data_IF_309275682428
#
_entry.id   IF_309275682428
#
_cell.length_a   1.000
_cell.length_b   1.000
_cell.length_c   1.000
_cell.angle_alpha   90.00
_cell.angle_beta   90.00
_cell.angle_gamma   90.00
#
_symmetry.space_group_name_H-M   'P 1'
#
loop_
_entity.id
_entity.type
_entity.pdbx_description
1 polymer ?
#
# COMPACT_ATOMS: atom_id res chain seq x y z
N UNK A 1 0.12 11.73 46.91
CA UNK A 1 -0.21 10.43 46.36
C UNK A 1 -0.50 10.22 45.26
N UNK A 2 -0.34 9.65 44.19
CA UNK A 2 -0.63 9.65 42.81
C UNK A 2 -2.08 8.69 42.53
N UNK A 3 -3.33 9.24 41.92
CA UNK A 3 -4.49 8.34 41.96
C UNK A 3 -4.10 7.43 41.71
N UNK A 4 -4.69 5.99 42.24
CA UNK A 4 -4.73 5.09 41.66
C UNK A 4 -5.48 4.76 40.22
N UNK A 5 -4.72 3.75 39.14
CA UNK A 5 -5.05 3.66 38.32
C UNK A 5 -6.12 2.67 37.76
N UNK A 6 -7.22 2.80 37.45
CA UNK A 6 -8.47 2.32 36.74
C UNK A 6 -7.85 0.73 36.31
N UNK A 7 -8.46 -0.22 36.06
CA UNK A 7 -7.85 -1.91 35.64
C UNK A 7 -7.60 -1.15 33.98
N UNK A 8 -8.78 -0.49 33.11
CA UNK A 8 -8.48 -0.47 32.37
C UNK A 8 -7.15 1.21 31.91
N UNK A 9 -6.85 1.65 32.79
CA UNK A 9 -5.63 1.92 32.81
C UNK A 9 -4.13 1.26 32.83
N UNK A 10 -4.90 0.10 33.50
CA UNK A 10 -3.83 -0.71 33.89
C UNK A 10 -3.74 -1.51 32.61
N UNK A 11 -4.27 -2.05 31.93
CA UNK A 11 -4.61 -2.86 30.55
C UNK A 11 -4.27 -1.99 29.63
N UNK A 12 -3.47 -0.31 29.30
CA UNK A 12 -3.29 0.57 28.50
C UNK A 12 -1.82 0.53 29.08
N UNK A 13 -0.92 -0.43 29.56
CA UNK A 13 0.16 -0.32 30.33
C UNK A 13 1.29 -0.75 28.89
N UNK A 14 1.74 -0.15 28.61
CA UNK A 14 3.05 -0.82 27.51
C UNK A 14 4.31 -1.06 28.80
N UNK A 15 4.49 -2.93 28.28
CA UNK A 15 5.20 -3.72 28.98
C UNK A 15 6.42 -2.66 29.63
N UNK A 16 7.08 -2.01 28.14
CA UNK A 16 8.20 -1.28 28.58
C UNK A 16 8.27 0.23 28.32
N UNK A 17 8.54 0.91 29.45
CA UNK A 17 8.07 2.32 29.37
C UNK A 17 9.22 3.14 29.19
N UNK A 18 10.20 2.53 29.44
CA UNK A 18 11.91 2.90 28.84
C UNK A 18 11.86 3.43 27.72
N UNK A 19 13.04 3.81 27.02
CA UNK A 19 13.72 4.08 26.17
C UNK A 19 14.74 3.29 26.44
N UNK A 20 15.22 2.27 26.18
CA UNK A 20 16.55 1.32 26.41
C UNK A 20 17.47 2.27 26.33
N UNK A 21 18.30 3.19 27.51
CA UNK A 21 18.76 3.94 26.94
C UNK A 21 20.20 3.63 27.61
N UNK A 22 21.37 3.76 26.39
CA UNK A 22 22.73 3.45 26.35
C UNK A 22 22.58 1.69 26.21
N UNK A 23 22.19 1.23 24.67
CA UNK A 23 22.14 0.07 24.16
C UNK A 23 23.13 -0.79 24.44
N UNK A 24 23.73 -1.12 25.48
CA UNK A 24 24.94 -2.48 26.07
C UNK A 24 25.37 -3.07 24.98
N UNK A 25 26.25 -3.52 24.80
CA UNK A 25 26.75 -4.43 23.32
C UNK A 25 26.64 -5.58 24.22
N UNK A 26 26.38 -5.73 25.77
CA UNK A 26 26.18 -7.14 26.47
C UNK A 26 24.58 -7.87 26.09
N UNK A 27 23.49 -6.92 25.87
CA UNK A 27 22.43 -6.70 25.55
C UNK A 27 22.15 -7.41 24.78
N UNK A 28 22.83 -6.64 23.65
CA UNK A 28 22.77 -6.98 22.18
C UNK A 28 23.20 -8.00 21.98
N UNK A 29 24.31 -8.66 22.27
CA UNK A 29 24.71 -10.29 22.10
C UNK A 29 23.68 -11.30 23.06
N UNK A 30 23.08 -10.97 23.71
CA UNK A 30 22.02 -11.64 25.00
C UNK A 30 20.77 -11.45 23.97
N UNK A 31 20.59 -10.71 23.15
CA UNK A 31 19.40 -10.24 22.19
C UNK A 31 19.44 -11.36 20.85
N UNK A 32 21.10 -12.08 20.30
CA UNK A 32 21.07 -12.53 19.37
C UNK A 32 21.14 -13.83 19.58
N UNK A 33 21.92 -14.21 20.95
CA UNK A 33 21.53 -15.49 21.14
C UNK A 33 20.45 -16.02 21.72
N UNK A 34 19.50 -15.36 22.11
CA UNK A 34 17.87 -15.60 22.26
C UNK A 34 17.33 -16.39 21.36
N UNK A 35 17.66 -15.39 19.86
CA UNK A 35 16.62 -15.31 19.32
C UNK A 35 17.33 -16.33 18.06
N UNK A 36 18.88 -16.83 17.89
CA UNK A 36 19.50 -18.44 17.59
C UNK A 36 18.76 -19.39 17.95
N UNK A 37 18.92 -19.36 19.30
CA UNK A 37 18.14 -20.18 20.45
C UNK A 37 16.14 -20.62 20.12
N UNK A 38 15.95 -19.50 20.67
CA UNK A 38 14.39 -19.58 20.70
C UNK A 38 13.48 -19.26 19.49
N UNK A 39 13.96 -18.51 18.17
CA UNK A 39 13.44 -17.75 17.67
C UNK A 39 13.92 -18.95 16.41
N UNK A 40 15.32 -19.57 16.31
CA UNK A 40 15.33 -20.10 14.36
C UNK A 40 15.47 -21.43 15.14
N UNK A 41 15.95 -22.31 16.85
CA UNK A 41 16.00 -23.62 17.14
C UNK A 41 17.60 -23.80 16.52
N UNK A 42 18.75 -23.71 16.98
CA UNK A 42 19.72 -23.34 16.49
C UNK A 42 20.60 -23.40 17.76
N UNK A 43 21.85 -24.04 17.79
CA UNK A 43 23.13 -23.46 18.63
C UNK A 43 23.86 -23.29 17.35
N UNK A 44 25.23 -22.69 18.11
CA UNK A 44 26.39 -22.37 17.34
C UNK A 44 26.99 -23.61 16.39
N UNK A 45 27.15 -24.74 16.99
CA UNK A 45 27.73 -25.97 16.18
C UNK A 45 27.15 -26.06 14.81
N UNK A 46 25.60 -25.82 14.67
CA UNK A 46 24.85 -26.07 12.94
C UNK A 46 24.38 -24.95 12.84
N UNK A 47 24.60 -23.75 13.08
CA UNK A 47 24.06 -22.34 12.82
C UNK A 47 25.01 -21.62 11.47
N UNK A 48 24.27 -21.61 10.70
CA UNK A 48 24.87 -21.02 9.42
C UNK A 48 25.20 -19.78 9.28
N UNK A 49 25.71 -19.00 8.42
CA UNK A 49 25.70 -17.03 8.10
C UNK A 49 24.53 -16.80 7.59
N UNK A 50 23.00 -17.68 7.33
CA UNK A 50 21.63 -17.14 7.29
C UNK A 50 20.96 -17.08 8.83
N UNK A 51 21.53 -18.52 9.22
CA UNK A 51 20.80 -18.15 11.03
C UNK A 51 21.65 -16.62 11.49
N UNK A 52 22.69 -16.63 11.52
CA UNK A 52 23.10 -15.37 12.60
C UNK A 52 22.66 -14.33 11.64
N UNK A 53 22.16 -14.04 10.35
CA UNK A 53 22.00 -13.21 10.02
C UNK A 53 20.12 -12.54 10.27
N UNK A 54 19.69 -13.54 10.67
CA UNK A 54 18.32 -13.55 11.01
C UNK A 54 17.93 -13.69 12.61
N UNK A 55 19.08 -14.27 13.40
CA UNK A 55 19.29 -13.71 14.43
C UNK A 55 19.72 -12.20 14.90
N UNK A 56 20.39 -11.63 13.89
CA UNK A 56 20.61 -10.38 14.40
C UNK A 56 19.38 -9.24 13.53
N UNK A 57 18.42 -10.09 12.60
CA UNK A 57 17.47 -9.17 11.91
C UNK A 57 16.35 -8.88 13.21
N UNK A 58 16.01 -10.57 13.90
CA UNK A 58 15.28 -10.23 15.11
C UNK A 58 15.82 -9.47 15.83
N UNK A 59 16.86 -9.48 16.78
CA UNK A 59 17.38 -8.50 17.71
C UNK A 59 17.46 -7.06 17.20
N UNK A 60 17.49 -6.96 16.04
CA UNK A 60 17.32 -5.29 15.89
C UNK A 60 15.93 -5.11 15.74
N UNK A 61 14.74 -5.39 15.26
CA UNK A 61 13.41 -5.62 15.32
C UNK A 61 13.12 -5.31 16.67
N UNK A 62 13.71 -6.00 17.11
CA UNK A 62 12.70 -5.68 18.69
C UNK A 62 13.31 -4.49 19.30
N UNK A 63 13.98 -3.60 18.63
CA UNK A 63 14.50 -2.24 19.17
C UNK A 63 13.33 -1.56 18.59
N UNK A 64 12.81 -1.60 17.38
CA UNK A 64 11.78 -1.12 16.40
C UNK A 64 10.42 -1.16 17.13
N UNK A 65 10.00 -2.54 17.57
CA UNK A 65 8.71 -2.60 17.95
C UNK A 65 8.21 -1.76 19.27
N UNK A 66 9.02 -1.27 20.34
CA UNK A 66 8.72 -0.52 21.30
C UNK A 66 8.57 1.25 20.68
N UNK A 67 9.40 1.39 19.72
CA UNK A 67 8.91 2.65 19.28
C UNK A 67 7.83 2.75 18.73
N UNK A 68 7.68 1.64 17.47
CA UNK A 68 6.62 1.52 16.21
C UNK A 68 5.07 1.62 17.10
N UNK A 69 4.99 0.62 18.47
CA UNK A 69 3.40 0.97 19.58
C UNK A 69 3.59 2.68 19.83
N UNK A 70 4.73 3.11 20.25
CA UNK A 70 4.58 4.39 20.82
C UNK A 70 3.99 5.27 19.44
N UNK A 71 4.57 5.21 18.51
CA UNK A 71 4.19 6.37 17.35
C UNK A 71 3.00 6.34 17.03
N UNK A 72 1.98 5.07 17.01
CA UNK A 72 1.05 4.62 16.69
C UNK A 72 -0.30 4.94 18.16
N UNK A 73 0.56 5.00 18.45
CA UNK A 73 -0.85 5.21 19.76
C UNK A 73 -0.34 6.32 20.19
N UNK A 74 0.69 7.57 19.89
CA UNK A 74 0.57 8.93 19.50
C UNK A 74 -0.21 9.58 18.33
N UNK A 75 -0.41 9.07 17.59
CA UNK A 75 -0.93 8.99 16.35
C UNK A 75 -2.65 9.04 16.78
N UNK A 76 -2.88 7.94 17.33
CA UNK A 76 -4.29 7.90 17.88
C UNK A 76 -4.79 8.70 19.16
N UNK A 77 -3.99 9.17 19.95
CA UNK A 77 -3.70 10.35 21.08
C UNK A 77 -4.25 11.68 20.41
N UNK A 78 -3.44 11.69 19.26
CA UNK A 78 -2.98 13.26 19.02
C UNK A 78 -4.23 13.78 17.65
N UNK A 79 -4.44 12.72 16.92
CA UNK A 79 -5.66 12.18 16.02
C UNK A 79 -5.28 13.56 15.07
N UNK A 80 -3.53 14.02 14.41
CA UNK A 80 -3.15 14.44 13.63
C UNK A 80 -3.77 14.48 12.24
N UNK A 81 -3.90 15.07 11.18
CA UNK A 81 -4.34 14.99 9.81
C UNK A 81 -3.39 13.59 9.55
N UNK A 82 -3.37 12.86 8.38
CA UNK A 82 -2.89 11.76 7.74
C UNK A 82 -2.86 11.69 7.02
N UNK A 83 -1.56 11.21 6.28
CA UNK A 83 -0.54 11.05 4.81
C UNK A 83 -1.17 10.01 4.78
N UNK A 84 -1.29 9.25 3.60
CA UNK A 84 -1.35 8.19 3.13
C UNK A 84 -0.95 8.11 1.21
N UNK A 85 0.19 7.78 1.34
CA UNK A 85 1.15 7.46 0.19
C UNK A 85 0.59 6.37 -0.90
N UNK A 86 -0.26 6.18 -1.86
CA UNK A 86 -0.53 4.68 -2.65
C UNK A 86 0.61 4.77 -3.66
N UNK A 87 1.36 3.78 -3.88
CA UNK A 87 2.23 3.60 -5.00
C UNK A 87 1.90 1.88 -5.16
N UNK A 88 1.73 1.73 -6.12
CA UNK A 88 1.96 0.11 -6.91
C UNK A 88 3.53 0.01 -6.44
N UNK A 89 4.05 0.49 -6.01
CA UNK A 89 6.29 0.12 -6.11
C UNK A 89 6.77 0.36 -4.84
N UNK A 90 6.58 -0.21 -4.24
CA UNK A 90 8.21 0.44 -3.25
C UNK A 90 9.41 -0.29 -3.55
N UNK A 91 10.07 0.32 -3.84
CA UNK A 91 11.59 -0.13 -4.20
C UNK A 91 12.31 -0.20 -2.71
N UNK A 92 12.48 -0.72 -1.83
CA UNK A 92 12.94 -0.49 -0.41
C UNK A 92 14.65 -1.19 -0.78
N UNK A 93 14.65 -2.22 -1.10
CA UNK A 93 16.06 -2.41 -0.61
C UNK A 93 16.16 -3.74 0.29
N UNK A 94 17.75 -3.64 1.39
CA UNK A 94 17.88 -4.09 2.43
C UNK A 94 17.17 -2.80 3.58
N UNK A 95 17.01 -3.88 4.44
CA UNK A 95 16.75 -3.00 5.87
C UNK A 95 17.17 -2.86 6.80
N UNK A 96 17.97 -4.10 7.11
CA UNK A 96 18.87 -4.28 8.16
C UNK A 96 20.01 -3.08 8.81
N UNK A 97 20.69 -2.32 7.61
CA UNK A 97 21.76 -1.47 7.73
C UNK A 97 20.82 -0.16 8.08
N UNK A 98 20.14 0.00 6.87
CA UNK A 98 19.09 1.36 7.36
C UNK A 98 18.43 1.17 9.11
N UNK A 99 18.18 0.44 9.56
CA UNK A 99 17.34 0.42 10.55
C UNK A 99 18.14 0.50 11.80
N UNK A 100 19.57 0.21 11.24
CA UNK A 100 20.72 -0.09 12.76
C UNK A 100 21.03 1.49 12.91
N UNK A 101 21.27 2.13 11.53
CA UNK A 101 21.66 4.08 11.11
C UNK A 101 20.33 4.41 11.60
N UNK A 102 18.67 4.69 11.24
CA UNK A 102 18.23 5.45 11.83
C UNK A 102 17.97 5.35 13.01
N UNK A 103 18.24 4.14 14.36
CA UNK A 103 18.22 3.40 15.76
C UNK A 103 19.31 4.14 16.35
N UNK A 104 20.73 4.45 15.34
CA UNK A 104 22.00 4.86 15.95
C UNK A 104 22.34 3.76 16.85
N UNK A 105 22.29 2.34 16.34
CA UNK A 105 23.14 1.11 16.50
C UNK A 105 24.00 0.39 15.77
N UNK A 106 24.31 0.83 14.94
CA UNK A 106 25.69 0.31 13.59
C UNK A 106 27.17 0.06 14.90
N UNK A 107 27.07 1.07 15.33
CA UNK A 107 28.26 0.67 16.10
C UNK A 107 28.23 -0.36 17.20
N UNK A 108 27.15 -0.20 18.06
CA UNK A 108 26.76 -0.99 18.59
C UNK A 108 26.50 -2.61 18.54
N UNK A 109 26.27 -3.18 17.31
CA UNK A 109 25.40 -3.80 16.71
C UNK A 109 27.03 -4.88 16.17
N UNK A 110 28.06 -3.87 15.38
CA UNK A 110 29.29 -3.97 14.92
C UNK A 110 30.06 -4.68 15.82
N UNK A 111 30.05 -4.46 17.19
CA UNK A 111 30.78 -4.81 18.04
C UNK A 111 30.18 -5.87 18.88
N UNK A 112 29.44 -5.71 19.17
CA UNK A 112 28.58 -7.46 19.54
C UNK A 112 28.96 -8.29 18.32
N UNK A 113 28.22 -8.32 17.08
CA UNK A 113 28.63 -9.42 16.41
C UNK A 113 30.48 -10.04 16.57
N UNK A 114 31.00 -8.57 16.02
CA UNK A 114 32.61 -9.09 16.26
C UNK A 114 33.17 -10.25 17.14
N UNK A 115 32.36 -9.33 18.85
CA UNK A 115 32.87 -10.07 20.10
C UNK A 115 32.17 -11.44 19.77
N UNK A 116 30.94 -11.90 19.03
CA UNK A 116 30.84 -13.48 18.93
C UNK A 116 31.46 -14.23 18.03
N UNK A 117 33.16 -13.53 17.46
CA UNK A 117 33.38 -13.97 16.44
C UNK A 117 32.59 -14.22 14.81
N UNK A 118 31.64 -12.87 14.60
CA UNK A 118 31.13 -12.86 13.39
C UNK A 118 31.49 -11.56 12.61
N UNK A 119 31.59 -11.54 11.46
CA UNK A 119 31.56 -10.06 11.12
C UNK A 119 29.91 -9.78 10.05
N UNK A 120 29.91 -8.33 10.66
CA UNK A 120 28.65 -7.87 10.56
C UNK A 120 28.64 -7.74 8.74
N UNK A 121 29.19 -7.11 8.43
CA UNK A 121 28.98 -7.08 6.57
C UNK A 121 28.84 -8.26 5.85
N UNK A 122 29.58 -9.50 6.02
CA UNK A 122 28.96 -10.81 5.59
C UNK A 122 27.69 -11.19 5.92
N UNK A 123 26.63 -10.96 7.02
CA UNK A 123 25.53 -10.70 7.53
C UNK A 123 24.52 -10.22 6.90
N UNK A 124 25.17 -8.62 6.64
CA UNK A 124 24.38 -7.64 5.66
C UNK A 124 24.10 -8.09 4.40
N UNK A 125 24.91 -8.69 3.34
CA UNK A 125 25.02 -9.72 2.25
C UNK A 125 24.09 -10.29 2.20
N UNK A 126 23.94 -11.20 3.18
CA UNK A 126 22.56 -12.37 2.94
C UNK A 126 21.23 -11.80 3.13
N UNK A 127 20.90 -10.35 3.16
CA UNK A 127 19.88 -9.71 3.12
C UNK A 127 19.33 -9.66 1.67
N UNK A 128 18.21 -10.18 1.43
CA UNK A 128 17.53 -10.68 0.52
C UNK A 128 17.07 -8.75 0.11
N UNK A 129 17.38 -8.14 -1.13
CA UNK A 129 16.32 -6.81 -1.67
C UNK A 129 14.77 -7.28 -1.45
N UNK A 130 14.35 -6.06 -0.79
CA UNK A 130 12.96 -6.30 -1.28
C UNK A 130 12.53 -5.62 -2.24
N UNK A 131 12.77 -6.45 -3.37
CA UNK A 131 12.04 -5.76 -4.74
C UNK A 131 11.28 -5.51 -5.38
N UNK A 132 10.04 -5.14 -4.21
CA UNK A 132 8.68 -4.52 -5.11
C UNK A 132 8.48 -3.11 -5.87
N UNK A 133 9.99 -2.91 -6.41
CA UNK A 133 9.61 -1.87 -7.35
C UNK A 133 10.65 -2.01 -8.63
N UNK A 134 10.22 -1.18 -9.55
CA UNK A 134 10.92 -1.22 -10.75
C UNK A 134 12.57 -0.72 -10.89
N UNK A 135 11.81 0.46 -10.58
CA UNK A 135 12.96 1.58 -10.50
C UNK A 135 12.64 3.06 -10.03
N UNK A 136 12.85 4.17 -10.15
CA UNK A 136 13.21 5.19 -10.13
C UNK A 136 11.62 6.02 -9.75
N UNK A 137 10.16 5.39 -9.75
CA UNK A 137 9.31 5.66 -9.52
C UNK A 137 9.12 4.81 -7.57
N UNK A 138 9.43 3.27 -7.95
CA UNK A 138 9.31 2.57 -6.32
C UNK A 138 10.54 3.12 -5.81
N UNK A 139 11.87 3.57 -5.92
CA UNK A 139 12.95 3.83 -4.88
C UNK A 139 12.31 5.64 -4.07
N UNK A 140 11.57 6.26 -5.60
CA UNK A 140 11.15 7.75 -4.64
C UNK A 140 10.04 7.35 -3.73
N UNK A 141 9.14 6.24 -3.80
CA UNK A 141 8.49 6.61 -2.68
C UNK A 141 9.32 6.03 -1.67
N UNK A 142 9.84 4.96 -1.29
CA UNK A 142 10.93 4.20 -0.55
C UNK A 142 11.10 5.79 0.41
N UNK A 143 12.06 6.73 -0.28
CA UNK A 143 13.19 7.49 0.02
C UNK A 143 12.25 8.65 0.46
N UNK A 144 10.57 8.90 0.42
CA UNK A 144 9.96 9.50 0.83
C UNK A 144 8.75 9.15 2.39
N UNK A 145 9.19 7.44 2.02
CA UNK A 145 8.87 6.71 3.67
C UNK A 145 9.77 7.04 4.40
N UNK A 146 11.11 7.15 4.46
CA UNK A 146 11.97 7.41 5.57
C UNK A 146 11.90 9.01 5.55
N UNK A 147 11.49 9.70 4.95
CA UNK A 147 11.82 11.41 4.75
C UNK A 147 10.52 11.51 5.91
N UNK A 148 9.39 10.83 5.16
CA UNK A 148 8.12 11.24 6.32
C UNK A 148 8.47 11.07 7.96
N UNK A 149 8.77 9.66 7.86
CA UNK A 149 8.90 9.02 9.07
C UNK A 149 10.43 10.18 10.05
N UNK A 150 11.06 10.46 9.37
CA UNK A 150 12.27 11.34 9.70
C UNK A 150 11.75 12.88 10.26
N UNK A 151 11.07 13.25 9.35
CA UNK A 151 10.43 14.75 9.82
C UNK A 151 9.21 14.42 10.74
N UNK A 152 8.80 13.57 11.70
CA UNK A 152 7.72 13.00 12.42
C UNK A 152 6.36 13.39 11.46
N UNK A 153 6.23 12.75 10.41
CA UNK A 153 4.69 12.73 9.54
C UNK A 153 4.14 11.81 10.20
N UNK A 154 2.84 12.31 9.91
CA UNK A 154 1.76 10.91 10.62
C UNK A 154 1.39 10.26 9.11
N UNK A 155 2.24 9.50 8.74
CA UNK A 155 2.04 8.97 7.15
C UNK A 155 2.15 7.45 6.97
N UNK A 156 1.40 6.82 5.92
CA UNK A 156 1.34 5.41 6.10
C UNK A 156 2.03 5.70 4.22
N UNK A 157 2.86 4.46 3.83
CA UNK A 157 2.97 3.71 2.40
C UNK A 157 1.96 2.50 2.20
N UNK A 158 0.95 2.58 1.23
CA UNK A 158 -0.14 1.90 1.15
C UNK A 158 0.20 0.62 -0.62
N UNK A 159 0.79 -0.22 -0.37
CA UNK A 159 0.93 -0.84 -1.38
C UNK A 159 0.60 -2.34 -1.87
N UNK A 160 1.01 -3.63 -2.64
CA UNK A 160 0.70 -4.46 -3.00
C UNK A 160 2.09 -5.49 -1.94
N UNK A 161 1.84 -6.49 -1.71
CA UNK A 161 3.04 -7.20 -1.14
C UNK A 161 3.21 -8.47 -2.24
N UNK A 162 4.26 -7.91 -3.18
CA UNK A 162 4.36 -9.33 -4.11
C UNK A 162 5.05 -10.47 -3.86
N UNK A 163 4.64 -11.57 -4.31
CA UNK A 163 5.48 -12.64 -4.04
C UNK A 163 6.70 -13.13 -4.56
N UNK A 164 6.65 -12.32 -5.76
CA UNK A 164 7.97 -12.43 -6.81
C UNK A 164 8.03 -10.79 -6.93
N UNK A 165 9.37 -9.98 -6.40
CA UNK A 165 9.38 -8.92 -7.39
C UNK A 165 9.44 -8.80 -8.70
N UNK A 166 10.22 -7.62 -9.73
CA UNK A 166 10.63 -7.45 -11.22
C UNK A 166 10.68 -8.97 -11.41
N UNK A 167 12.41 -9.08 -11.42
CA UNK A 167 13.17 -10.61 -12.26
C UNK A 167 14.51 -10.70 -10.93
N UNK A 168 15.26 -11.45 -11.12
CA UNK A 168 16.44 -11.86 -11.13
C UNK A 168 17.37 -11.96 -12.50
N UNK A 169 18.15 -10.68 -12.95
CA UNK A 169 18.81 -10.82 -14.32
C UNK A 169 19.94 -11.56 -14.12
N UNK A 170 19.86 -12.50 -14.71
CA UNK A 170 21.01 -12.97 -15.35
C UNK A 170 22.07 -13.11 -17.11
N UNK A 171 23.20 -12.91 -17.54
CA UNK A 171 23.20 -12.91 -18.64
C UNK A 171 24.30 -14.24 -19.12
N UNK A 172 23.32 -14.85 -19.74
CA UNK A 172 23.90 -15.89 -20.74
C UNK A 172 24.32 -15.77 -21.86
N UNK A 173 25.11 -16.15 -22.47
CA UNK A 173 25.68 -15.92 -24.16
C UNK A 173 25.41 -14.79 -24.66
N UNK A 174 25.64 -13.62 -23.85
CA UNK A 174 25.75 -11.94 -23.95
C UNK A 174 24.12 -11.66 -23.99
N UNK A 175 23.15 -12.57 -23.62
CA UNK A 175 21.65 -12.61 -23.69
C UNK A 175 21.40 -12.11 -22.19
N UNK A 176 20.48 -11.46 -21.82
CA UNK A 176 19.43 -11.42 -20.49
C UNK A 176 18.52 -12.34 -20.39
N UNK A 177 18.48 -13.15 -19.17
CA UNK A 177 17.47 -14.58 -18.72
C UNK A 177 17.04 -13.72 -17.65
N UNK A 178 15.78 -13.98 -17.42
CA UNK A 178 15.19 -13.49 -16.17
C UNK A 178 14.42 -14.73 -15.41
N UNK A 179 15.06 -14.75 -14.36
CA UNK A 179 14.47 -15.78 -13.26
C UNK A 179 13.90 -14.88 -12.32
N UNK A 180 13.01 -15.99 -11.56
CA UNK A 180 11.98 -15.09 -10.48
C UNK A 180 12.65 -14.73 -9.35
N UNK A 181 11.92 -13.39 -8.66
CA UNK A 181 12.91 -13.29 -7.60
C UNK A 181 11.91 -13.52 -6.46
N UNK A 182 12.49 -14.80 -6.24
CA UNK A 182 11.73 -15.39 -4.74
C UNK A 182 12.08 -14.97 -2.92
N UNK A 183 12.16 -13.56 -3.23
CA UNK A 183 12.39 -12.63 -2.25
C UNK A 183 11.95 -13.20 -0.65
N UNK A 184 10.91 -13.82 -0.40
CA UNK A 184 10.72 -14.04 0.48
C UNK A 184 10.96 -15.81 0.71
N UNK A 185 11.25 -16.78 -0.18
CA UNK A 185 11.86 -17.89 0.17
C UNK A 185 11.99 -18.24 1.63
N UNK A 186 12.89 -17.76 2.10
CA UNK A 186 13.08 -17.62 3.69
C UNK A 186 12.50 -17.29 5.07
N UNK A 187 11.51 -16.38 4.77
CA UNK A 187 10.71 -15.39 5.41
C UNK A 187 11.06 -13.49 5.33
N UNK A 188 10.57 -13.43 5.55
CA UNK A 188 11.00 -12.01 5.50
C UNK A 188 10.55 -11.17 7.30
N UNK A 189 12.06 -10.99 7.93
CA UNK A 189 12.35 -10.64 9.17
C UNK A 189 11.08 -9.26 9.75
N UNK A 190 10.99 -8.71 8.60
CA UNK A 190 10.40 -7.04 9.24
C UNK A 190 9.08 -6.95 8.78
N UNK A 191 8.71 -7.93 8.47
CA UNK A 191 6.66 -7.91 8.08
C UNK A 191 6.08 -8.15 9.28
N UNK A 192 5.42 -7.50 9.68
CA UNK A 192 3.81 -8.16 10.25
C UNK A 192 2.84 -8.54 10.07
N UNK A 193 2.21 -10.12 9.88
CA UNK A 193 0.74 -9.98 9.53
C UNK A 193 -0.14 -9.59 9.99
N UNK A 194 -1.52 -9.03 9.73
CA UNK A 194 -2.40 -8.66 10.85
C UNK A 194 -3.40 -9.03 10.33
N UNK A 195 -3.74 -10.56 10.18
CA UNK A 195 -5.14 -11.26 10.06
C UNK A 195 -6.49 -10.52 10.55
N UNK A 196 -6.08 -9.94 11.51
CA UNK A 196 -7.14 -8.92 12.36
C UNK A 196 -7.68 -7.75 11.73
N UNK A 197 -7.40 -8.06 10.22
CA UNK A 197 -8.01 -6.39 9.21
C UNK A 197 -8.24 -6.96 8.16
N UNK A 198 -8.33 -7.79 7.74
CA UNK A 198 -8.49 -8.50 6.59
C UNK A 198 -9.86 -8.26 5.70
N UNK A 199 -10.25 -7.81 4.79
CA UNK A 199 -10.87 -6.82 4.31
C UNK A 199 -11.57 -7.37 2.90
N UNK A 200 -12.45 -7.45 2.62
CA UNK A 200 -13.27 -8.39 0.82
C UNK A 200 -13.12 -7.30 0.13
N UNK A 201 -12.68 -7.40 -0.94
CA UNK A 201 -12.64 -6.89 -2.32
C UNK A 201 -13.05 -7.58 -3.72
N UNK A 202 -13.92 -6.79 -3.99
CA UNK A 202 -15.26 -7.41 -4.66
C UNK A 202 -14.48 -7.10 -6.32
N UNK A 203 -14.92 -7.96 -7.28
CA UNK A 203 -14.70 -7.51 -8.60
C UNK A 203 -15.77 -8.38 -9.17
N UNK A 204 -15.97 -8.00 -10.87
CA UNK A 204 -16.94 -8.17 -11.63
C UNK A 204 -18.40 -7.98 -11.31
N UNK A 205 -20.01 -8.87 -11.15
CA UNK A 205 -20.87 -8.46 -11.20
C UNK A 205 -21.32 -7.88 -11.59
N UNK A 206 -22.39 -6.88 -11.19
CA UNK A 206 -23.46 -5.81 -11.45
C UNK A 206 -23.97 -5.02 -10.65
N UNK A 207 -24.47 -3.98 -11.52
CA UNK A 207 -25.06 -2.93 -10.63
C UNK A 207 -26.98 -3.26 -10.64
N UNK A 208 -27.72 -2.94 -9.40
CA UNK A 208 -28.71 -2.71 -9.41
C UNK A 208 -29.02 -1.59 -9.24
N UNK A 209 -30.24 -0.79 -9.80
CA UNK A 209 -31.11 0.32 -9.06
C UNK A 209 -32.23 -0.24 -8.66
N UNK A 210 -32.24 0.09 -7.21
CA UNK A 210 -33.29 -0.38 -6.29
C UNK A 210 -33.90 1.04 -5.68
N UNK A 211 -35.05 1.20 -5.21
CA UNK A 211 -35.64 2.02 -4.56
C UNK A 211 -34.74 2.94 -3.12
N UNK A 212 -34.17 2.01 -2.57
CA UNK A 212 -33.11 2.47 -1.89
C UNK A 212 -31.97 3.11 -2.42
N UNK A 213 -31.64 3.17 -3.59
CA UNK A 213 -30.49 3.50 -4.46
C UNK A 213 -29.56 2.37 -5.14
N UNK A 214 -28.32 2.68 -5.72
CA UNK A 214 -27.81 2.12 -6.15
C UNK A 214 -26.87 0.51 -5.50
N UNK A 215 -26.64 -0.42 -6.21
CA UNK A 215 -25.99 -1.83 -5.60
C UNK A 215 -25.38 -2.17 -6.31
N UNK A 216 -24.13 -2.71 -5.94
CA UNK A 216 -23.45 -3.34 -6.47
C UNK A 216 -23.34 -4.91 -6.19
N UNK A 217 -23.96 -6.03 -6.95
CA UNK A 217 -24.32 -7.20 -6.62
C UNK A 217 -23.24 -8.17 -7.53
N UNK A 218 -23.56 -9.14 -7.03
CA UNK A 218 -23.49 -10.36 -7.55
C UNK A 218 -21.74 -10.63 -8.30
N UNK A 219 -20.81 -10.28 -6.75
CA UNK A 219 -19.46 -9.92 -7.34
C UNK A 219 -18.47 -10.97 -7.25
N UNK A 220 -17.22 -11.61 -7.55
CA UNK A 220 -16.53 -12.26 -6.84
C UNK A 220 -15.52 -11.86 -5.30
N UNK A 221 -15.59 -12.27 -4.85
CA UNK A 221 -14.54 -11.79 -3.76
C UNK A 221 -13.24 -12.00 -3.51
N UNK A 222 -12.28 -11.17 -3.48
CA UNK A 222 -10.93 -11.52 -2.88
C UNK A 222 -10.65 -11.18 -1.49
N UNK A 223 -9.77 -11.75 -0.61
CA UNK A 223 -9.76 -11.25 0.71
C UNK A 223 -8.04 -10.02 0.78
N UNK A 224 -8.22 -9.19 1.07
CA UNK A 224 -7.04 -8.30 1.30
C UNK A 224 -6.51 -8.35 2.67
N UNK A 225 -5.34 -9.34 2.97
CA UNK A 225 -4.86 -9.78 4.11
C UNK A 225 -3.72 -8.43 4.13
N UNK A 226 -3.37 -7.57 5.17
CA UNK A 226 -2.28 -6.78 5.44
C UNK A 226 -1.26 -7.16 6.15
N UNK A 227 0.06 -6.99 5.56
CA UNK A 227 1.44 -6.72 6.40
C UNK A 227 1.95 -5.65 6.12
N UNK A 228 2.21 -5.68 7.46
CA UNK A 228 2.96 -4.01 8.20
C UNK A 228 4.53 -4.21 8.09
N UNK A 229 4.64 -3.21 7.82
CA UNK A 229 6.83 -2.99 8.08
C UNK A 229 7.06 -1.92 8.50
N UNK A 230 7.68 -1.94 9.74
CA UNK A 230 8.09 -0.84 10.13
C UNK A 230 9.06 0.00 9.60
N UNK A 231 8.79 1.86 9.20
CA UNK A 231 9.82 2.05 8.79
C UNK A 231 10.32 3.34 9.96
N UNK A 232 11.34 3.46 10.23
CA UNK A 232 12.23 4.38 11.27
C UNK A 232 12.46 5.58 11.01
N UNK A 233 12.46 6.55 11.63
CA UNK A 233 12.79 8.22 11.01
C UNK A 233 13.97 8.06 11.45
N UNK A 234 15.03 9.01 10.69
CA UNK A 234 16.37 9.25 11.52
C UNK A 234 16.48 9.80 12.62
N UNK A 235 17.18 8.82 14.17
CA UNK A 235 17.14 9.17 15.27
C UNK A 235 16.54 10.10 15.80
N UNK A 236 14.84 10.02 15.60
CA UNK A 236 14.41 10.72 16.15
C UNK A 236 12.81 9.90 17.08
N UNK A 237 13.01 8.50 17.27
CA UNK A 237 12.25 7.64 17.34
C UNK A 237 10.76 7.48 17.07
N UNK A 238 10.45 8.28 15.53
CA UNK A 238 8.96 8.34 15.29
C UNK A 238 9.65 6.69 14.14
N UNK A 239 8.21 5.66 14.28
CA UNK A 239 8.34 4.56 13.17
C UNK A 239 7.11 4.60 12.39
N UNK A 240 6.81 5.01 11.35
CA UNK A 240 6.07 4.50 10.43
C UNK A 240 5.14 3.60 9.99
N UNK A 241 4.93 3.43 9.16
CA UNK A 241 4.14 2.17 8.82
C UNK A 241 4.13 2.15 7.23
N UNK A 242 4.69 1.29 6.70
CA UNK A 242 4.40 0.59 5.12
C UNK A 242 3.67 -0.26 5.19
N UNK A 243 2.01 -0.38 4.98
CA UNK A 243 1.14 -1.39 4.61
C UNK A 243 1.02 -2.05 3.14
N UNK A 244 1.36 -3.63 2.98
CA UNK A 244 1.23 -4.13 1.74
C UNK A 244 0.18 -4.83 1.89
N UNK A 245 -0.77 -5.21 0.83
CA UNK A 245 -1.74 -6.37 0.73
C UNK A 245 -1.35 -7.27 0.06
N UNK A 246 -2.00 -8.49 0.65
CA UNK A 246 -1.80 -10.08 0.01
C UNK A 246 -2.83 -10.18 -0.24
N UNK A 247 -2.94 -10.86 -1.53
CA UNK A 247 -4.44 -11.59 -2.33
C UNK A 247 -4.77 -12.45 -1.25
N UNK A 248 -5.85 -13.09 -0.94
CA UNK A 248 -6.21 -14.08 -0.74
C UNK A 248 -7.54 -15.10 -1.16
N UNK A 249 -7.44 -15.72 -1.14
CA UNK A 249 -9.16 -16.40 -1.77
C UNK A 249 -9.92 -16.52 -0.14
N UNK A 250 -11.02 -16.17 -0.10
CA UNK A 250 -12.13 -16.84 1.16
C UNK A 250 -11.91 -18.02 1.29
N UNK A 251 -11.58 -18.68 2.47
CA UNK A 251 -11.97 -19.67 2.99
C UNK A 251 -13.29 -20.26 2.97
N UNK A 252 -14.10 -20.03 1.65
CA UNK A 252 -15.11 -20.70 1.30
C UNK A 252 -14.79 -21.97 0.68
N UNK A 253 -14.09 -23.09 1.39
CA UNK A 253 -14.41 -24.51 1.23
C UNK A 253 -15.96 -24.97 0.97
N UNK A 254 -16.11 -25.13 -0.43
CA UNK A 254 -17.30 -25.17 -1.00
C UNK A 254 -17.46 -26.96 -0.84
N UNK A 255 -17.83 -27.60 -0.20
CA UNK A 255 -18.19 -28.94 0.03
C UNK A 255 -19.11 -29.54 -0.14
N UNK A 256 -19.80 -28.89 -1.18
CA UNK A 256 -20.71 -28.81 -2.61
C UNK A 256 -19.81 -29.63 -4.01
N UNK A 257 -18.50 -28.70 -4.37
CA UNK A 257 -17.95 -28.48 -5.18
C UNK A 257 -17.05 -29.89 -5.07
N UNK A 258 -16.60 -29.99 -3.76
CA UNK A 258 -15.95 -31.10 -3.42
C UNK A 258 -16.48 -32.22 -3.25
N UNK A 259 -17.88 -32.86 -3.36
CA UNK A 259 -18.61 -33.76 -3.51
C UNK A 259 -18.99 -34.27 -4.78
N UNK A 260 -19.13 -32.63 -5.21
CA UNK A 260 -19.51 -33.53 -6.82
C UNK A 260 -17.92 -33.65 -7.64
N UNK A 261 -16.59 -33.67 -7.04
CA UNK A 261 -15.60 -34.03 -8.15
C UNK A 261 -14.57 -32.80 -8.56
N UNK A 262 -15.40 -31.56 -8.72
CA UNK A 262 -14.97 -30.43 -8.96
C UNK A 262 -13.82 -29.74 -8.27
N UNK A 263 -13.16 -30.47 -7.44
CA UNK A 263 -11.84 -30.36 -6.77
C UNK A 263 -10.62 -29.40 -7.15
N UNK A 264 -10.32 -30.06 -8.74
CA UNK A 264 -9.03 -28.68 -9.31
C UNK A 264 -9.85 -27.62 -9.49
N UNK A 265 -10.94 -27.19 -9.76
CA UNK A 265 -11.66 -25.76 -10.26
C UNK A 265 -11.90 -24.97 -8.34
N UNK A 266 -11.87 -25.87 -7.37
CA UNK A 266 -11.75 -25.08 -6.68
C UNK A 266 -10.50 -24.74 -6.03
N UNK A 267 -9.33 -25.08 -6.57
CA UNK A 267 -8.08 -25.03 -6.44
C UNK A 267 -7.21 -23.95 -7.23
N UNK A 268 -7.97 -24.10 -8.30
CA UNK A 268 -7.62 -22.83 -9.63
C UNK A 268 -8.23 -21.55 -9.22
N UNK A 269 -9.48 -21.21 -9.01
CA UNK A 269 -10.05 -19.97 -8.46
C UNK A 269 -9.44 -19.31 -7.13
N UNK A 270 -9.21 -19.98 -6.57
CA UNK A 270 -8.50 -19.55 -5.45
C UNK A 270 -6.57 -19.39 -5.98
N UNK A 271 -6.01 -19.94 -6.83
CA UNK A 271 -4.96 -19.65 -7.56
C UNK A 271 -5.37 -18.07 -7.98
N UNK A 272 -6.37 -18.20 -9.38
CA UNK A 272 -6.49 -16.90 -9.64
C UNK A 272 -6.80 -15.75 -8.70
N UNK A 273 -7.42 -15.75 -7.40
CA UNK A 273 -7.36 -14.78 -6.76
C UNK A 273 -6.10 -14.25 -6.01
N UNK A 274 -5.39 -15.70 -5.64
CA UNK A 274 -3.71 -14.99 -5.02
C UNK A 274 -2.77 -15.09 -6.42
N UNK A 275 -3.24 -14.54 -7.51
CA UNK A 275 -2.25 -14.31 -8.60
C UNK A 275 -2.02 -12.65 -8.45
N UNK A 276 -3.30 -12.12 -7.70
CA UNK A 276 -3.18 -10.58 -7.92
C UNK A 276 -2.13 -9.69 -7.27
N UNK A 277 -1.44 -10.66 -6.24
CA UNK A 277 -0.40 -10.21 -5.21
C UNK A 277 1.21 -11.36 -5.81
N UNK A 278 0.91 -11.45 -6.90
CA UNK A 278 2.00 -12.76 -7.00
C UNK A 278 3.11 -11.99 -7.67
N UNK A 279 3.37 -11.41 -8.83
CA UNK A 279 4.12 -10.56 -9.57
C UNK A 279 4.31 -9.25 -9.32
N UNK A 280 5.00 -8.19 -9.57
CA UNK A 280 4.62 -6.82 -9.86
C UNK A 280 4.88 -6.57 -11.42
N UNK A 281 3.91 -5.78 -12.21
CA UNK A 281 3.68 -5.59 -13.78
C UNK A 281 3.65 -7.09 -13.99
N UNK A 282 2.65 -7.82 -14.43
CA UNK A 282 2.28 -8.96 -15.46
C UNK A 282 2.04 -8.43 -16.55
N UNK A 283 3.11 -9.24 -17.39
CA UNK A 283 3.06 -8.86 -19.35
C UNK A 283 2.10 -8.54 -19.44
N UNK A 284 1.05 -7.30 -20.22
CA UNK A 284 0.38 -6.61 -20.55
C UNK A 284 -0.05 -6.89 -21.87
N UNK A 285 0.86 -7.39 -22.92
CA UNK A 285 0.54 -7.60 -24.02
C UNK A 285 -0.43 -8.37 -24.61
N UNK A 286 -1.34 -9.02 -23.63
CA UNK A 286 -2.70 -9.46 -23.99
C UNK A 286 -4.10 -9.17 -22.61
N UNK A 287 -4.74 -9.56 -22.92
CA UNK A 287 -6.04 -9.09 -22.54
C UNK A 287 -5.92 -9.89 -21.34
N UNK A 288 -5.54 -10.95 -20.95
CA UNK A 288 -5.54 -11.28 -19.39
C UNK A 288 -4.66 -10.42 -18.02
N UNK A 289 -3.36 -10.43 -19.11
CA UNK A 289 -2.57 -9.38 -18.49
C UNK A 289 -2.71 -8.01 -18.21
N UNK A 290 -3.43 -7.20 -19.14
CA UNK A 290 -4.55 -5.94 -18.60
C UNK A 290 -5.19 -5.96 -17.70
N UNK A 291 -6.18 -7.24 -17.62
CA UNK A 291 -7.18 -7.27 -16.74
C UNK A 291 -6.70 -7.74 -14.86
N UNK A 292 -5.41 -8.68 -15.07
CA UNK A 292 -4.51 -8.66 -14.08
C UNK A 292 -4.26 -7.56 -13.36
N UNK A 293 -3.45 -6.52 -14.69
CA UNK A 293 -2.79 -5.29 -14.03
C UNK A 293 -3.97 -4.01 -13.62
N UNK A 294 -5.33 -4.06 -13.87
CA UNK A 294 -6.77 -3.11 -13.54
C UNK A 294 -7.32 -4.24 -12.06
N UNK A 295 -6.56 -5.07 -11.95
CA UNK A 295 -7.25 -5.97 -10.49
C UNK A 295 -6.01 -5.97 -9.71
N UNK A 296 -5.21 -5.42 -10.07
CA UNK A 296 -3.78 -5.33 -9.07
C UNK A 296 -3.97 -3.68 -8.45
N UNK A 297 -4.39 -2.60 -9.82
CA UNK A 297 -4.64 -1.53 -9.35
C UNK A 297 -5.47 -1.28 -8.36
N UNK A 298 -7.22 -1.65 -9.14
CA UNK A 298 -8.49 -1.57 -7.60
C UNK A 298 -8.46 -2.33 -6.30
N UNK A 299 -7.52 -3.35 -6.35
CA UNK A 299 -7.07 -4.01 -5.38
C UNK A 299 -6.74 -3.54 -4.00
N UNK A 300 -5.13 -2.86 -4.56
CA UNK A 300 -4.66 -1.51 -3.33
C UNK A 300 -5.13 -1.07 -3.19
N UNK A 301 -6.35 -0.19 -4.15
CA UNK A 301 -7.13 1.00 -3.93
C UNK A 301 -8.06 0.69 -2.60
N UNK A 302 -8.97 -0.37 -3.11
CA UNK A 302 -10.09 -0.73 -2.48
C UNK A 302 -9.80 -0.82 -0.92
N UNK A 303 -8.85 -2.17 -0.71
CA UNK A 303 -8.77 -2.16 0.62
C UNK A 303 -8.27 -1.10 1.10
N UNK A 304 -7.18 -0.06 0.60
CA UNK A 304 -6.70 0.75 1.12
C UNK A 304 -7.57 2.02 2.18
N UNK A 305 -8.64 2.31 0.79
CA UNK A 305 -9.55 3.07 1.09
C UNK A 305 -10.36 2.90 2.84
N UNK A 306 -11.02 1.46 2.48
CA UNK A 306 -11.76 0.94 4.04
C UNK A 306 -10.67 0.86 4.78
N UNK A 307 -9.53 1.08 4.80
CA UNK A 307 -8.69 0.86 6.02
C UNK A 307 -8.62 2.45 6.48
N UNK A 308 -8.80 3.30 5.49
CA UNK A 308 -8.23 4.87 5.39
C UNK A 308 -9.76 5.07 6.55
N UNK A 309 -11.35 5.03 5.95
CA UNK A 309 -12.06 5.29 6.38
C UNK A 309 -12.25 4.65 7.63
N UNK A 310 -12.16 3.19 7.84
CA UNK A 310 -12.35 2.70 9.23
C UNK A 310 -11.05 3.09 10.00
N UNK A 311 -10.12 3.80 9.88
CA UNK A 311 -9.26 4.70 11.25
C UNK A 311 -9.70 5.79 11.34
N UNK A 312 -10.79 6.51 10.13
CA UNK A 312 -11.17 7.62 10.29
C UNK A 312 -12.43 7.54 11.08
N UNK A 313 -13.02 6.53 10.75
CA UNK A 313 -13.95 6.19 12.37
C UNK A 313 -13.99 6.32 13.23
N UNK A 314 -12.73 5.45 13.30
CA UNK A 314 -12.12 4.90 14.83
C UNK A 314 -11.22 5.53 15.61
N UNK A 315 -11.39 7.08 15.43
CA UNK A 315 -9.96 8.10 15.73
C UNK A 315 -10.12 7.73 17.57
N UNK A 316 -10.61 7.05 18.30
CA UNK A 316 -10.59 6.90 19.97
C UNK A 316 -9.33 5.50 19.41
N UNK A 317 -8.24 5.74 20.46
CA UNK A 317 -7.20 3.95 20.65
C UNK A 317 -8.13 3.23 21.44
N UNK A 318 -7.84 1.80 20.77
CA UNK A 318 -8.51 0.78 21.78
C UNK A 318 -10.15 0.09 21.70
N UNK A 319 -11.17 1.20 20.33
CA UNK A 319 -11.97 0.83 20.28
C UNK A 319 -12.23 0.96 18.90
N UNK A 320 -13.70 0.18 18.31
CA UNK A 320 -13.78 -0.11 16.89
C UNK A 320 -15.23 0.66 17.07
N UNK A 321 -15.23 1.74 18.27
CA UNK A 321 -16.81 1.81 17.74
C UNK A 321 -16.50 3.31 16.77
N UNK A 322 -17.73 3.80 16.11
CA UNK A 322 -17.51 4.97 14.92
C UNK A 322 -17.88 5.83 16.05
N UNK A 323 -16.50 7.04 15.85
CA UNK A 323 -16.83 7.97 16.66
C UNK A 323 -17.08 9.66 15.78
N UNK A 324 -16.10 9.81 14.65
CA UNK A 324 -16.85 10.17 13.45
C UNK A 324 -17.86 9.62 12.53
N UNK A 325 -18.83 10.39 12.28
CA UNK A 325 -19.37 9.53 11.47
C UNK A 325 -20.26 10.71 10.29
N UNK A 326 -19.68 11.63 10.38
CA UNK A 326 -20.14 12.91 9.59
C UNK A 326 -18.74 13.14 8.77
N UNK A 327 -18.35 13.42 7.76
CA UNK A 327 -16.99 13.15 6.62
C UNK A 327 -17.01 14.57 6.52
N UNK A 328 -17.08 15.50 6.35
CA UNK A 328 -17.16 17.17 6.66
C UNK A 328 -15.70 17.74 6.50
N UNK A 329 -15.11 17.03 7.98
CA UNK A 329 -13.65 17.03 8.05
C UNK A 329 -12.99 16.14 7.77
N UNK A 330 -13.11 15.00 6.86
CA UNK A 330 -12.45 13.80 5.77
C UNK A 330 -11.19 14.61 5.24
N UNK A 331 -11.39 16.12 4.73
CA UNK A 331 -10.03 16.50 4.14
C UNK A 331 -9.22 16.96 4.92
N UNK A 332 -9.54 17.32 5.86
CA UNK A 332 -8.65 17.99 7.10
C UNK A 332 -8.14 16.83 8.24
N UNK A 333 -8.54 15.54 7.92
CA UNK A 333 -7.90 14.38 8.85
C UNK A 333 -7.35 13.65 7.53
N UNK A 334 -7.42 13.26 6.36
CA UNK A 334 -7.27 12.40 5.63
C UNK A 334 -6.19 13.26 4.25
N UNK A 335 -5.05 13.23 3.76
CA UNK A 335 -4.62 13.07 2.35
C UNK A 335 -3.65 12.14 1.79
N UNK A 336 -4.60 11.93 0.38
CA UNK A 336 -4.23 10.78 -0.03
C UNK A 336 -3.61 11.56 -1.38
N UNK A 337 -2.03 10.37 -1.66
CA UNK A 337 -1.44 11.15 -2.89
C UNK A 337 -1.30 9.99 -3.50
N UNK A 338 -1.82 10.37 -4.83
CA UNK A 338 -1.58 9.17 -5.93
C UNK A 338 -0.28 9.41 -6.71
N UNK A 339 0.89 8.46 -6.43
CA UNK A 339 2.17 7.80 -7.28
C UNK A 339 1.83 7.22 -8.48
N UNK A 340 1.81 8.57 -9.73
CA UNK A 340 1.26 7.89 -11.24
C UNK A 340 -0.72 8.11 -11.12
N UNK A 341 -0.86 7.35 -12.31
CA UNK A 341 -2.26 7.11 -12.53
C UNK A 341 -2.45 5.94 -12.41
N UNK A 342 -1.46 4.60 -11.76
CA UNK A 342 -1.75 3.57 -11.26
C UNK A 342 -2.97 3.62 -9.83
N UNK A 343 -2.75 4.27 -8.77
CA UNK A 343 -3.73 4.46 -8.19
C UNK A 343 -5.29 4.97 -8.26
N UNK A 344 -5.22 5.66 -9.50
CA UNK A 344 -6.44 6.33 -10.05
C UNK A 344 -7.73 6.19 -9.44
N UNK A 345 -7.79 4.58 -9.77
CA UNK A 345 -9.26 4.40 -9.69
C UNK A 345 -9.61 4.79 -7.92
N UNK A 346 -8.65 5.31 -7.21
CA UNK A 346 -8.83 5.56 -5.94
C UNK A 346 -10.42 6.63 -5.69
N UNK A 347 -10.15 7.44 -7.40
CA UNK A 347 -11.34 8.72 -7.02
C UNK A 347 -12.57 8.04 -7.12
N UNK A 348 -12.61 7.09 -7.57
CA UNK A 348 -14.26 6.57 -7.83
C UNK A 348 -14.71 5.81 -6.90
N UNK A 349 -13.71 4.75 -6.29
CA UNK A 349 -14.04 4.28 -5.41
C UNK A 349 -14.47 5.07 -4.54
N UNK A 350 -13.21 5.84 -3.82
CA UNK A 350 -13.70 6.88 -2.41
C UNK A 350 -15.55 7.87 -3.00
N UNK A 351 -15.67 8.01 -4.44
CA UNK A 351 -16.86 8.26 -4.50
C UNK A 351 -17.68 7.31 -4.37
N UNK A 352 -17.76 5.71 -4.61
CA UNK A 352 -18.74 4.44 -4.53
C UNK A 352 -18.53 4.91 -2.96
N UNK A 353 -17.67 4.43 -2.00
CA UNK A 353 -18.02 4.02 -0.76
C UNK A 353 -18.89 5.79 -0.01
N UNK A 354 -18.55 6.54 -0.39
CA UNK A 354 -19.33 7.83 -0.14
C UNK A 354 -20.76 8.08 -0.43
N UNK A 355 -21.15 7.47 -1.73
CA UNK A 355 -22.61 7.20 -2.20
C UNK A 355 -23.40 6.25 -2.07
N UNK A 356 -22.43 5.24 -2.10
CA UNK A 356 -23.22 4.12 -1.67
C UNK A 356 -23.32 3.26 -0.78
N UNK A 357 -22.58 3.59 -0.22
CA UNK A 357 -22.48 2.66 1.52
C UNK A 357 -23.01 4.22 2.50
N UNK A 358 -21.95 5.50 2.37
CA UNK A 358 -22.17 6.16 3.32
C UNK A 358 -23.64 7.40 2.79
N UNK A 359 -24.10 7.09 1.80
CA UNK A 359 -25.30 7.57 1.40
C UNK A 359 -25.36 9.07 1.42
N UNK A 360 -23.37 9.44 1.45
CA UNK A 360 -23.82 11.13 0.74
C UNK A 360 -24.52 11.73 -0.34
N UNK A 361 -25.02 13.04 -0.91
CA UNK A 361 -25.37 13.46 -1.66
C UNK A 361 -24.13 13.70 -3.01
N UNK A 362 -24.15 13.46 -4.34
CA UNK A 362 -23.11 13.94 -5.10
C UNK A 362 -21.80 14.92 -4.73
N UNK A 363 -22.97 16.17 -4.61
CA UNK A 363 -21.78 17.15 -4.63
C UNK A 363 -21.37 17.45 -3.56
N UNK A 364 -21.64 16.80 -2.12
CA UNK A 364 -20.62 16.99 -0.82
C UNK A 364 -19.88 15.92 -1.12
N UNK A 365 -20.00 14.30 -1.66
CA UNK A 365 -19.19 13.49 -1.83
C UNK A 365 -18.15 13.94 -2.78
N UNK A 366 -17.97 14.52 -4.07
CA UNK A 366 -17.28 15.09 -4.74
C UNK A 366 -16.03 16.43 -4.31
N UNK A 367 -16.97 17.30 -3.33
CA UNK A 367 -16.43 17.99 -2.49
C UNK A 367 -15.22 17.86 -1.93
N UNK A 368 -15.28 16.45 -0.87
CA UNK A 368 -14.54 15.88 -0.14
C UNK A 368 -13.59 15.19 -1.01
N UNK A 369 -13.97 14.08 -1.76
CA UNK A 369 -12.84 13.88 -2.90
C UNK A 369 -12.12 14.46 -3.29
N UNK A 370 -12.32 15.44 -4.46
CA UNK A 370 -11.72 16.62 -4.68
C UNK A 370 -10.95 17.32 -3.76
N UNK A 371 -10.87 17.71 -2.53
CA UNK A 371 -9.96 18.19 -1.13
C UNK A 371 -9.37 17.02 -0.82
N UNK A 372 -9.49 15.85 -0.85
CA UNK A 372 -8.55 14.54 -0.38
C UNK A 372 -7.57 14.62 -1.14
N UNK A 373 -7.51 14.20 -2.56
CA UNK A 373 -6.59 13.80 -3.41
C UNK A 373 -5.45 14.22 -4.13
N UNK A 374 -4.34 14.41 -4.31
CA UNK A 374 -3.49 14.86 -5.08
C UNK A 374 -2.72 14.05 -6.12
N UNK A 375 -2.01 14.47 -7.12
CA UNK A 375 -1.43 13.74 -8.23
C UNK A 375 -0.60 14.11 -8.60
N UNK A 376 0.60 13.01 -8.11
CA UNK A 376 1.72 13.57 -9.21
C UNK A 376 2.16 12.43 -10.46
N UNK A 377 2.36 13.32 -11.64
CA UNK A 377 2.58 12.65 -12.97
C UNK A 377 4.36 12.78 -12.94
N UNK A 378 4.51 11.47 -13.14
CA UNK A 378 6.05 10.84 -13.83
C UNK A 378 6.35 10.98 -15.17
N UNK A 379 5.44 11.04 -15.99
CA UNK A 379 5.49 11.07 -17.59
C UNK A 379 5.10 11.72 -18.39
N UNK A 380 5.56 12.27 -19.45
CA UNK A 380 4.63 13.33 -20.22
C UNK A 380 4.75 12.55 -22.12
N UNK A 381 5.64 11.05 -21.79
CA UNK A 381 5.07 10.54 -23.40
C UNK A 381 3.85 9.62 -23.09
N UNK A 382 3.01 9.89 -23.92
CA UNK A 382 1.65 9.89 -24.47
C UNK A 382 1.37 7.96 -24.26
N UNK A 383 2.40 7.37 -24.85
CA UNK A 383 2.13 5.69 -24.28
C UNK A 383 2.78 4.82 -23.00
N UNK A 384 3.01 6.22 -22.16
CA UNK A 384 3.27 5.31 -20.94
C UNK A 384 1.81 6.33 -19.92
N UNK A 385 0.98 7.23 -20.56
CA UNK A 385 -0.01 7.05 -19.92
C UNK A 385 -1.01 5.98 -19.75
N UNK A 386 -1.57 5.82 -18.78
CA UNK A 386 -2.71 4.99 -18.92
C UNK A 386 -4.04 5.09 -19.31
N UNK A 387 -4.43 4.09 -20.19
CA UNK A 387 -5.74 4.32 -21.10
C UNK A 387 -6.73 3.01 -20.99
N UNK A 388 -7.53 2.67 -20.11
CA UNK A 388 -7.82 1.67 -19.60
C UNK A 388 -9.18 1.30 -20.98
N UNK A 389 -9.19 0.05 -21.84
CA UNK A 389 -10.20 0.15 -22.29
C UNK A 389 -11.66 -0.07 -21.97
N UNK A 390 -12.92 0.62 -21.98
CA UNK A 390 -14.11 1.02 -21.43
C UNK A 390 -14.95 -0.52 -21.13
N UNK A 391 -14.87 -1.58 -22.07
CA UNK A 391 -15.27 -2.70 -22.08
C UNK A 391 -14.54 -3.64 -21.16
N UNK A 392 -13.26 -3.47 -20.89
CA UNK A 392 -12.61 -4.20 -19.21
C UNK A 392 -12.65 -3.63 -18.10
N UNK A 393 -13.59 -2.27 -18.40
CA UNK A 393 -13.55 -1.48 -16.91
C UNK A 393 -14.90 -1.92 -16.88
N UNK A 394 -15.83 -1.72 -17.82
CA UNK A 394 -17.79 -2.71 -17.68
C UNK A 394 -17.44 -3.75 -16.95
N UNK A 395 -16.51 -4.35 -17.67
CA UNK A 395 -16.70 -5.89 -17.24
C UNK A 395 -15.92 -6.12 -15.66
N UNK A 396 -15.06 -5.62 -15.55
CA UNK A 396 -14.45 -6.03 -13.74
C UNK A 396 -14.47 -4.94 -12.75
N UNK A 397 -15.42 -3.88 -13.23
CA UNK A 397 -15.98 -2.65 -12.30
C UNK A 397 -17.27 -1.70 -12.53
N UNK A 398 -18.12 -2.10 -12.98
CA UNK A 398 -19.36 -1.63 -13.85
C UNK A 398 -20.07 -0.25 -13.09
N UNK A 399 -19.78 -0.73 -11.38
CA UNK A 399 -20.13 0.69 -10.76
C UNK A 399 -18.96 1.61 -10.86
N UNK A 400 -17.92 1.22 -11.01
CA UNK A 400 -16.30 2.57 -11.22
C UNK A 400 -16.94 3.29 -12.30
N UNK A 401 -17.14 2.54 -13.73
CA UNK A 401 -17.59 2.76 -14.84
C UNK A 401 -18.71 3.97 -14.66
N UNK A 402 -19.83 3.45 -13.98
CA UNK A 402 -21.00 4.29 -14.05
C UNK A 402 -20.88 5.88 -13.19
N UNK A 403 -19.71 5.52 -12.03
CA UNK A 403 -19.18 6.60 -11.64
C UNK A 403 -18.31 7.53 -12.28
N UNK A 404 -17.39 7.18 -13.28
CA UNK A 404 -16.58 7.91 -14.15
C UNK A 404 -17.19 8.87 -15.10
N UNK A 405 -18.41 7.73 -15.71
CA UNK A 405 -18.97 8.93 -16.90
C UNK A 405 -20.00 9.75 -16.27
N UNK A 406 -20.31 9.69 -15.39
CA UNK A 406 -21.02 10.95 -14.62
C UNK A 406 -19.71 12.13 -13.82
N UNK A 407 -18.81 11.58 -13.28
CA UNK A 407 -17.72 12.94 -13.10
C UNK A 407 -17.68 13.26 -15.02
N UNK A 408 -17.40 12.30 -15.70
CA UNK A 408 -16.79 13.46 -17.19
C UNK A 408 -17.82 13.77 -17.63
N UNK A 409 -19.14 14.02 -17.33
CA UNK A 409 -20.17 14.75 -17.96
C UNK A 409 -20.64 16.07 -17.36
N UNK A 410 -20.10 15.77 -15.34
CA UNK A 410 -20.23 17.29 -14.62
C UNK A 410 -19.15 18.00 -14.89
N UNK A 411 -17.73 17.40 -15.39
CA UNK A 411 -16.15 17.55 -15.94
C UNK A 411 -16.98 18.65 -17.32
N UNK A 412 -17.56 17.98 -18.16
CA UNK A 412 -17.49 18.72 -19.79
C UNK A 412 -18.76 19.27 -19.80
N UNK A 413 -19.59 19.45 -18.63
CA UNK A 413 -20.59 20.57 -18.51
C UNK A 413 -19.66 21.90 -18.02
N UNK A 414 -19.58 21.92 -16.96
CA UNK A 414 -18.21 22.88 -16.30
C UNK A 414 -17.43 23.73 -17.95
N UNK A 415 -17.29 22.79 -18.59
CA UNK A 415 -16.12 23.11 -19.98
C UNK A 415 -17.30 23.87 -20.73
N UNK A 416 -18.39 23.47 -20.90
CA UNK A 416 -19.13 23.90 -21.75
C UNK A 416 -19.71 25.50 -21.25
N UNK A 417 -19.59 25.44 -19.97
CA UNK A 417 -20.12 27.13 -19.59
C UNK A 417 -19.16 27.76 -19.58
N UNK A 418 -17.53 27.29 -19.63
CA UNK A 418 -16.42 28.13 -19.61
C UNK A 418 -16.15 28.55 -20.93
N UNK A 419 -16.50 27.61 -21.75
CA UNK A 419 -15.76 27.75 -23.04
C UNK A 419 -16.82 27.56 -24.21
N UNK A 420 -17.70 28.19 -24.26
CA UNK A 420 -19.09 27.67 -24.79
C UNK A 420 -19.08 27.48 -26.34
N UNK A 421 -17.89 27.97 -26.96
CA UNK A 421 -17.89 27.59 -28.18
C UNK A 421 -16.69 26.83 -28.91
N UNK A 422 -15.84 26.52 -28.25
CA UNK A 422 -14.56 25.75 -28.41
C UNK A 422 -15.01 24.06 -28.05
N UNK A 423 -15.79 23.38 -29.20
CA UNK A 423 -16.51 22.17 -29.14
C UNK A 423 -15.01 21.03 -28.78
N UNK A 424 -14.04 21.68 -29.87
CA UNK A 424 -12.83 20.41 -29.71
C UNK A 424 -12.13 20.18 -28.35
N UNK A 425 -12.05 21.37 -27.92
CA UNK A 425 -12.04 21.46 -25.99
C UNK A 425 -12.85 20.26 -25.37
N UNK A 426 -13.65 20.26 -25.79
CA UNK A 426 -14.68 19.15 -25.35
C UNK A 426 -14.31 17.82 -25.01
N UNK A 427 -13.77 17.56 -26.12
CA UNK A 427 -13.35 16.01 -27.06
C UNK A 427 -12.33 15.88 -26.25
N UNK A 428 -11.07 16.77 -26.68
CA UNK A 428 -9.55 16.94 -26.00
C UNK A 428 -9.41 16.62 -24.20
N UNK A 429 -10.55 17.11 -23.24
CA UNK A 429 -10.68 17.38 -22.01
C UNK A 429 -11.50 15.95 -21.11
N UNK A 430 -12.42 15.89 -22.47
CA UNK A 430 -12.52 14.24 -22.06
C UNK A 430 -12.25 13.28 -21.01
N UNK A 431 -12.91 12.97 -20.01
CA UNK A 431 -12.43 11.14 -19.57
C UNK A 431 -12.45 10.23 -20.57
N UNK A 432 -12.90 10.25 -21.61
CA UNK A 432 -13.05 9.33 -22.52
C UNK A 432 -12.82 9.55 -23.99
N UNK A 433 -12.03 8.69 -23.76
CA UNK A 433 -11.51 8.62 -25.57
C UNK A 433 -12.39 7.95 -26.46
N UNK A 434 -12.93 8.40 -27.61
CA UNK A 434 -14.04 7.70 -28.45
C UNK A 434 -13.15 7.26 -29.27
N UNK A 435 -12.06 7.93 -30.09
CA UNK A 435 -11.13 7.14 -31.20
C UNK A 435 -10.94 5.84 -31.15
N UNK A 436 -11.00 4.77 -32.11
CA UNK A 436 -10.66 3.79 -31.92
C UNK A 436 -11.48 2.37 -31.23
N UNK A 437 -10.58 2.14 -30.37
CA UNK A 437 -11.83 1.14 -29.04
C UNK A 437 -11.95 2.72 -27.93
N UNK A 438 -12.80 2.60 -27.47
CA UNK A 438 -13.63 3.52 -26.54
C UNK A 438 -12.35 3.29 -25.04
N UNK A 439 -11.73 4.38 -24.40
CA UNK A 439 -11.29 4.22 -23.25
C UNK A 439 -11.01 5.24 -22.82
N UNK A 440 -10.81 5.03 -21.41
CA UNK A 440 -10.85 5.87 -19.83
C UNK A 440 -9.50 6.21 -20.00
N UNK A 441 -8.99 7.99 -20.05
CA UNK A 441 -7.92 8.39 -20.03
C UNK A 441 -7.62 8.86 -18.24
N UNK A 442 -6.82 7.91 -17.86
CA UNK A 442 -6.75 8.24 -15.81
C UNK A 442 -5.99 9.14 -15.58
N UNK A 443 -4.98 9.67 -16.60
CA UNK A 443 -4.29 11.15 -15.76
C UNK A 443 -5.60 12.26 -16.15
N UNK A 444 -6.60 12.33 -16.83
CA UNK A 444 -7.53 13.65 -16.74
C UNK A 444 -8.25 13.21 -15.68
N UNK A 445 -8.76 11.75 -15.76
CA UNK A 445 -9.35 11.14 -14.37
C UNK A 445 -8.49 11.84 -13.13
N UNK A 446 -7.31 11.81 -12.68
CA UNK A 446 -6.35 12.22 -12.09
C UNK A 446 -6.38 14.04 -11.66
N UNK A 447 -6.24 14.15 -12.63
CA UNK A 447 -6.43 16.00 -12.78
C UNK A 447 -7.72 16.42 -12.40
N UNK A 448 -8.72 16.04 -12.58
CA UNK A 448 -10.03 16.23 -12.40
C UNK A 448 -10.66 15.94 -11.08
N UNK A 449 -9.90 14.84 -10.51
CA UNK A 449 -10.39 14.47 -9.41
C UNK A 449 -9.47 14.81 -8.16
N UNK A 450 -8.49 15.84 -8.54
CA UNK A 450 -7.87 16.30 -7.76
C UNK A 450 -7.54 18.09 -7.05
N UNK A 451 -7.46 18.11 -5.97
CA UNK A 451 -7.01 19.63 -5.69
C UNK A 451 -5.55 19.92 -6.10
N UNK A 452 -5.03 19.27 -6.15
CA UNK A 452 -3.05 19.56 -6.72
C UNK A 452 -2.97 18.31 -7.64
N UNK A 453 -2.30 18.62 -8.90
CA UNK A 453 -1.45 18.13 -9.80
C UNK A 453 0.20 18.52 -9.88
N UNK A 454 1.25 17.95 -9.32
CA UNK A 454 2.79 18.23 -9.68
C UNK A 454 2.98 17.09 -10.48
N UNK A 455 4.17 17.81 -11.38
CA UNK A 455 5.41 17.42 -11.91
C UNK A 455 6.35 17.02 -10.75
N UNK A 456 7.95 16.09 -11.20
CA UNK A 456 8.71 15.59 -10.47
C UNK A 456 10.11 16.42 -10.72
N UNK A 457 10.20 17.69 -11.80
CA UNK A 457 10.99 18.47 -11.77
C UNK A 457 10.46 19.60 -12.71
N UNK A 458 11.07 20.63 -12.48
CA UNK A 458 10.83 22.23 -12.99
C UNK A 458 10.22 21.97 -14.55
N UNK A 459 11.26 21.55 -15.21
CA UNK A 459 11.14 21.68 -16.64
C UNK A 459 10.11 20.62 -17.18
N UNK A 460 9.63 19.51 -16.23
CA UNK A 460 8.52 18.20 -16.27
C UNK A 460 7.14 19.05 -15.95
N UNK A 461 7.70 19.76 -14.67
CA UNK A 461 5.75 20.25 -14.41
C UNK A 461 5.71 22.13 -15.18
N UNK A 462 6.34 22.39 -16.06
CA UNK A 462 6.29 23.94 -17.09
C UNK A 462 6.02 22.69 -18.71
N UNK A 463 6.74 21.66 -18.67
CA UNK A 463 5.79 20.71 -20.37
C UNK A 463 4.47 20.14 -19.84
N UNK A 464 4.37 19.95 -18.30
CA UNK A 464 2.44 19.33 -18.07
C UNK A 464 1.43 20.61 -18.08
N UNK A 465 2.10 21.83 -18.20
CA UNK A 465 1.62 22.79 -18.22
C UNK A 465 0.70 23.62 -19.54
N UNK A 466 1.36 23.37 -20.16
CA UNK A 466 2.19 23.91 -21.91
C UNK A 466 1.86 22.91 -22.93
N UNK A 467 2.26 21.42 -22.75
CA UNK A 467 2.31 21.05 -24.28
C UNK A 467 1.19 19.75 -23.65
N UNK A 468 0.67 19.17 -22.52
CA UNK A 468 -0.08 18.19 -21.97
C UNK A 468 -1.39 18.47 -21.58
#
# INVERSE_FOLDING_TARGET
MSRPLTDQEKRKQISIRGIVGVENVAELKKGFNRHLHFTLVKDRNVATPRDYYFALAHTVRDHLVGRWIRTQQYYYEKDPKRIYYLSLEFYMGRTLQNTMINLGLQNACDEAIYQLGLDIEELEEIEEDAGLGNGGLGRLAACFLDSMATLGLAAYGYGIRYEYGIFNQKIREGWQVEEADDWLRHGNPWEKARPEYMLPIHFYGRVENTQTGVRWVDTQVVLALPYDTPIPGYMNNTVNTMRLWSARAPNDFNLRDFNVGDYIQAVLDRNLAENISRVLYPNDNFFEGKELRLKQEYFVVAATLQDIIRRYKASKFGTTESVRTAFDSFPDQVAIQLNDTHPSMAIPELMRIFLDIEKLPWSKAWDITTKTFAYTNHTVLPEALERWPVELVEKLLPRHLQIIYEINQRHLDKIRALFPTDVDRLRRMSLIEEEGVKRINMAHLCIVGSHAVNGVAKIHSDIVKSQV
#
